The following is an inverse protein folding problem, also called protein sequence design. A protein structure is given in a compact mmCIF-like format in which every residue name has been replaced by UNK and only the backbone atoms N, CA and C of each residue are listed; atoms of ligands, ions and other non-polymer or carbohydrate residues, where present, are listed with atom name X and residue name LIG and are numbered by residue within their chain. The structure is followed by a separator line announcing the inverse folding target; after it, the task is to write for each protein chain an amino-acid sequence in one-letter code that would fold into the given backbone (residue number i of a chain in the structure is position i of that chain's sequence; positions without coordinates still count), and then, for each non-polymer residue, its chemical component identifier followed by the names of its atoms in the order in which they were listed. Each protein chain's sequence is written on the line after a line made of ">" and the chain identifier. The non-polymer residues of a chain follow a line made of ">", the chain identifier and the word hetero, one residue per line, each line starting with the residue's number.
data_IF_378712906804
#
_entry.id   IF_378712906804
#
_cell.length_a   1.000
_cell.length_b   1.000
_cell.length_c   1.000
_cell.angle_alpha   90.00
_cell.angle_beta   90.00
_cell.angle_gamma   90.00
#
_symmetry.space_group_name_H-M   'P 1'
#
loop_
_entity.id
_entity.type
_entity.pdbx_description
1 polymer ?
#
# COMPACT_ATOMS: atom_id res chain seq x y z
N UNK A 1 37.45 -1.03 26.92
CA UNK A 1 35.78 -1.27 26.31
C UNK A 1 34.94 -0.57 26.29
N UNK A 2 34.23 0.75 25.61
CA UNK A 2 33.73 1.67 26.70
C UNK A 2 31.60 0.94 26.45
N UNK A 3 31.46 0.14 28.04
CA UNK A 3 30.52 0.17 28.33
C UNK A 3 29.27 0.97 27.13
N UNK A 4 28.80 0.69 26.36
CA UNK A 4 27.72 2.01 25.46
C UNK A 4 26.62 2.35 27.03
N UNK A 5 26.58 2.77 27.45
CA UNK A 5 25.42 3.25 28.29
C UNK A 5 24.05 3.19 27.69
N UNK A 6 23.33 2.96 28.42
CA UNK A 6 21.48 2.54 28.31
C UNK A 6 21.17 3.97 27.39
N UNK A 7 21.52 5.23 27.60
CA UNK A 7 21.80 5.91 26.67
C UNK A 7 21.67 6.61 25.33
N UNK A 8 22.84 5.48 24.87
CA UNK A 8 23.17 4.84 22.77
C UNK A 8 22.15 4.07 23.02
N UNK A 9 21.33 3.05 23.66
CA UNK A 9 20.84 2.23 23.16
C UNK A 9 19.23 2.81 23.10
N UNK A 10 19.36 3.85 23.81
CA UNK A 10 17.57 4.56 23.69
C UNK A 10 17.61 5.57 22.87
N UNK A 11 19.04 6.39 22.41
CA UNK A 11 18.78 6.52 21.08
C UNK A 11 18.86 6.08 19.79
N UNK A 12 19.12 5.04 19.96
CA UNK A 12 19.38 3.84 18.81
C UNK A 12 18.27 3.38 18.32
N UNK A 13 17.14 2.94 19.56
CA UNK A 13 15.98 2.65 19.34
C UNK A 13 14.82 3.78 19.18
N UNK A 14 15.44 4.95 19.47
CA UNK A 14 14.26 6.07 18.86
C UNK A 14 14.61 6.45 17.46
N UNK A 15 16.06 6.69 16.79
CA UNK A 15 16.31 6.70 15.05
C UNK A 15 15.72 5.67 14.46
N UNK A 16 15.77 4.29 15.07
CA UNK A 16 15.25 3.08 14.52
C UNK A 16 13.26 3.49 14.54
N UNK A 17 13.18 3.78 15.46
CA UNK A 17 11.66 4.16 15.53
C UNK A 17 11.03 5.03 14.49
N UNK A 18 11.81 6.12 14.71
CA UNK A 18 11.85 7.67 13.56
C UNK A 18 12.24 7.09 11.52
N UNK A 19 12.62 6.70 11.39
CA UNK A 19 13.21 5.89 9.90
C UNK A 19 12.24 4.62 9.78
N UNK A 20 11.65 3.97 10.73
CA UNK A 20 10.83 3.02 10.45
C UNK A 20 9.22 3.48 10.26
N UNK A 21 9.36 4.84 11.15
CA UNK A 21 7.88 5.76 10.61
C UNK A 21 7.76 6.24 9.40
N UNK A 22 9.08 7.42 9.21
CA UNK A 22 9.54 7.93 7.78
C UNK A 22 8.92 6.86 6.85
N UNK A 23 9.40 5.50 6.58
CA UNK A 23 9.24 4.33 5.50
C UNK A 23 7.73 3.67 5.53
N UNK A 24 6.85 3.86 7.05
CA UNK A 24 5.54 3.54 6.56
C UNK A 24 4.75 4.86 6.32
N UNK A 25 5.17 5.41 6.06
CA UNK A 25 4.75 7.56 5.92
C UNK A 25 4.55 6.79 4.18
N UNK A 26 5.90 6.94 3.80
CA UNK A 26 6.55 7.21 2.48
C UNK A 26 5.49 6.09 1.70
N UNK A 27 5.80 5.09 1.97
CA UNK A 27 4.89 3.91 1.70
C UNK A 27 3.50 3.68 1.43
N UNK A 28 2.46 4.15 2.86
CA UNK A 28 1.29 4.46 2.60
C UNK A 28 0.96 5.67 1.58
N UNK A 29 1.68 7.15 1.60
CA UNK A 29 1.65 8.21 0.34
C UNK A 29 1.88 7.39 -0.97
N UNK A 30 2.89 6.51 -1.45
CA UNK A 30 3.39 6.04 -2.86
C UNK A 30 1.85 4.84 -2.87
N UNK A 31 1.37 4.18 -1.92
CA UNK A 31 -0.23 3.37 -2.41
C UNK A 31 -1.22 4.70 -2.75
N UNK A 32 -1.74 5.37 -1.66
CA UNK A 32 -2.55 6.42 -2.33
C UNK A 32 -2.19 7.57 -3.52
N UNK A 33 -1.12 7.65 -3.64
CA UNK A 33 -1.01 8.05 -4.92
C UNK A 33 -1.20 7.17 -6.15
N UNK A 34 -0.96 5.85 -6.00
CA UNK A 34 -1.19 4.71 -6.74
C UNK A 34 -2.74 4.57 -6.94
N UNK A 35 -3.41 4.49 -6.11
CA UNK A 35 -4.86 4.29 -5.81
C UNK A 35 -5.04 5.67 -6.90
N UNK A 36 -4.94 6.69 -6.55
CA UNK A 36 -5.53 7.81 -6.99
C UNK A 36 -5.40 8.17 -8.43
N UNK A 37 -4.12 7.78 -8.78
CA UNK A 37 -3.73 7.98 -9.75
C UNK A 37 -4.49 7.11 -10.77
N UNK A 38 -4.29 5.57 -10.08
CA UNK A 38 -5.30 4.78 -11.18
C UNK A 38 -6.73 5.29 -11.66
N UNK A 39 -7.00 5.43 -10.37
CA UNK A 39 -8.78 5.67 -10.67
C UNK A 39 -8.90 7.23 -11.62
N UNK A 40 -7.64 8.04 -11.66
CA UNK A 40 -8.01 9.45 -12.25
C UNK A 40 -7.51 8.84 -13.66
N UNK A 41 -7.04 7.74 -13.92
CA UNK A 41 -6.74 7.35 -15.36
C UNK A 41 -7.73 6.59 -15.60
N UNK A 42 -8.05 5.93 -15.11
CA UNK A 42 -9.33 5.11 -15.35
C UNK A 42 -11.16 5.99 -15.55
N UNK A 43 -11.03 6.87 -15.56
CA UNK A 43 -11.99 8.17 -15.99
C UNK A 43 -11.53 8.54 -16.99
N UNK A 44 -10.47 8.94 -17.26
CA UNK A 44 -10.04 9.67 -18.21
C UNK A 44 -10.16 8.42 -19.46
N UNK A 45 -9.46 6.94 -19.28
CA UNK A 45 -10.58 6.02 -20.36
C UNK A 45 -11.30 5.72 -20.62
N UNK A 46 -12.64 5.52 -19.60
CA UNK A 46 -14.12 5.42 -19.59
C UNK A 46 -14.51 6.71 -20.41
N UNK A 47 -13.94 8.15 -20.41
CA UNK A 47 -14.33 9.23 -21.20
C UNK A 47 -14.35 9.33 -22.76
N UNK A 48 -12.71 8.79 -23.06
CA UNK A 48 -12.40 8.58 -23.93
C UNK A 48 -12.91 7.38 -24.98
N UNK A 49 -13.24 6.17 -24.32
CA UNK A 49 -13.90 4.85 -24.59
C UNK A 49 -15.67 5.66 -24.79
N UNK A 50 -16.35 6.35 -24.23
CA UNK A 50 -17.23 6.91 -24.33
C UNK A 50 -17.23 7.62 -25.95
N UNK A 51 -16.42 8.69 -25.96
CA UNK A 51 -16.36 9.49 -27.08
C UNK A 51 -15.96 8.26 -28.32
N UNK A 52 -15.11 7.32 -28.29
CA UNK A 52 -14.94 6.20 -29.66
C UNK A 52 -16.48 5.82 -29.74
N UNK A 53 -17.05 5.31 -28.71
CA UNK A 53 -18.32 4.65 -28.95
C UNK A 53 -19.82 5.46 -29.72
N UNK A 54 -19.52 7.05 -29.04
CA UNK A 54 -20.87 8.14 -29.23
C UNK A 54 -20.38 8.40 -30.95
N UNK A 55 -19.13 8.22 -31.41
CA UNK A 55 -18.44 8.51 -32.71
C UNK A 55 -17.93 10.11 -32.53
N UNK A 56 -18.44 10.94 -31.17
CA UNK A 56 -18.34 11.98 -31.60
C UNK A 56 -16.66 12.98 -31.45
N UNK A 57 -16.93 13.90 -32.56
CA UNK A 57 -15.15 13.98 -32.69
C UNK A 57 -14.40 14.98 -31.23
N UNK A 58 -15.15 15.28 -30.21
CA UNK A 58 -14.76 16.28 -29.62
C UNK A 58 -13.59 16.64 -28.55
N UNK A 59 -13.38 15.75 -28.22
CA UNK A 59 -11.95 15.65 -27.38
C UNK A 59 -10.74 15.35 -28.25
N UNK A 60 -10.74 14.21 -29.54
CA UNK A 60 -9.71 13.92 -30.39
C UNK A 60 -9.29 14.96 -31.31
N UNK A 61 -10.63 15.75 -31.96
CA UNK A 61 -10.29 16.84 -32.87
C UNK A 61 -9.12 17.97 -32.53
N UNK A 62 -9.79 18.19 -30.46
CA UNK A 62 -9.38 19.53 -30.01
C UNK A 62 -8.04 19.23 -29.94
N UNK A 63 -7.56 18.10 -29.27
CA UNK A 63 -6.13 17.73 -29.32
C UNK A 63 -5.11 17.52 -30.44
N UNK A 64 -6.03 17.34 -31.79
CA UNK A 64 -5.14 17.19 -33.32
C UNK A 64 -4.61 16.26 -33.50
N UNK A 65 -5.35 14.99 -32.29
CA UNK A 65 -5.12 13.78 -32.63
C UNK A 65 -6.12 12.83 -34.10
N UNK A 66 -5.37 12.49 -34.61
CA UNK A 66 -6.54 11.11 -35.80
C UNK A 66 -7.01 10.42 -34.82
N UNK A 67 -7.88 9.54 -35.14
CA UNK A 67 -9.26 8.40 -34.44
C UNK A 67 -8.09 7.60 -34.35
N UNK A 68 -7.54 7.09 -34.99
CA UNK A 68 -6.45 5.92 -34.40
C UNK A 68 -5.46 6.02 -33.54
N UNK A 69 -5.34 7.61 -33.34
CA UNK A 69 -4.01 8.02 -32.17
C UNK A 69 -4.81 8.02 -30.74
N UNK A 70 -5.69 8.62 -31.12
CA UNK A 70 -6.77 8.41 -29.87
C UNK A 70 -6.85 7.11 -29.35
N UNK A 71 -7.52 5.89 -30.03
CA UNK A 71 -7.29 4.68 -29.43
C UNK A 71 -6.35 3.90 -29.08
N UNK A 72 -5.27 4.58 -29.33
CA UNK A 72 -3.73 4.23 -28.38
C UNK A 72 -3.65 4.88 -27.37
N UNK A 73 -4.49 6.04 -27.55
CA UNK A 73 -4.13 6.58 -25.79
C UNK A 73 -4.74 5.97 -24.94
N UNK A 74 -6.27 5.91 -25.28
CA UNK A 74 -7.26 5.33 -24.85
C UNK A 74 -6.48 4.17 -24.24
N UNK A 75 -6.40 3.24 -25.44
CA UNK A 75 -5.94 1.62 -24.63
C UNK A 75 -4.70 1.89 -23.96
N UNK A 76 -3.59 2.83 -23.77
CA UNK A 76 -2.84 3.07 -22.66
C UNK A 76 -2.99 3.65 -21.51
N UNK A 77 -4.66 4.49 -21.29
CA UNK A 77 -4.75 4.60 -20.03
C UNK A 77 -5.52 3.68 -19.74
N UNK A 78 -6.17 2.78 -20.04
CA UNK A 78 -7.13 1.48 -19.54
C UNK A 78 -5.72 0.99 -19.04
N UNK A 79 -4.90 0.77 -19.38
CA UNK A 79 -3.45 -0.42 -19.10
C UNK A 79 -2.79 0.00 -17.87
N UNK A 80 -2.65 1.19 -18.31
CA UNK A 80 -1.56 2.34 -16.87
C UNK A 80 -2.66 2.15 -15.80
N UNK A 81 -3.64 2.61 -16.18
CA UNK A 81 -4.73 2.57 -14.77
C UNK A 81 -4.66 0.74 -14.10
N UNK A 82 -5.09 0.10 -14.99
CA UNK A 82 -5.06 -1.46 -13.94
C UNK A 82 -3.94 -1.75 -13.83
N UNK A 83 -2.87 -1.61 -13.90
CA UNK A 83 -1.37 -2.04 -13.73
C UNK A 83 -0.90 -0.78 -12.28
N UNK A 84 -1.59 0.22 -12.07
CA UNK A 84 -1.84 1.22 -10.81
C UNK A 84 -2.59 0.32 -10.06
N UNK A 85 -3.74 -0.12 -10.05
CA UNK A 85 -4.86 -0.24 -9.45
C UNK A 85 -3.82 -1.68 -9.00
N UNK A 86 -3.55 -2.44 -9.64
CA UNK A 86 -3.13 -4.15 -9.55
C UNK A 86 -2.06 -3.62 -8.21
N UNK A 87 -0.98 -3.16 -8.68
CA UNK A 87 0.21 -2.53 -7.88
C UNK A 87 -0.24 -2.08 -6.43
N UNK A 88 -1.24 -1.42 -6.28
CA UNK A 88 -2.11 -0.64 -5.12
C UNK A 88 -2.35 -1.86 -4.01
N UNK A 89 -3.16 -2.94 -4.76
CA UNK A 89 -3.81 -4.09 -4.44
C UNK A 89 -3.02 -4.91 -3.67
N UNK A 90 -1.94 -5.15 -4.73
CA UNK A 90 -0.87 -6.25 -4.50
C UNK A 90 0.41 -5.64 -2.90
N UNK A 91 0.55 -4.11 -3.04
CA UNK A 91 0.75 -4.08 -1.56
C UNK A 91 0.03 -3.26 -0.38
N UNK A 92 -1.16 -3.66 -0.54
CA UNK A 92 -2.47 -3.82 0.58
C UNK A 92 -2.59 -5.08 0.88
N UNK A 93 -2.17 -5.94 0.26
CA UNK A 93 -2.49 -7.28 0.05
C UNK A 93 -1.11 -8.40 1.00
N UNK A 94 0.27 -7.31 0.78
CA UNK A 94 1.02 -7.75 1.22
C UNK A 94 1.20 -7.57 2.58
N UNK A 95 0.24 -5.94 2.81
CA UNK A 95 0.68 -5.25 4.52
C UNK A 95 -0.65 -6.39 5.24
N UNK A 96 -1.53 -6.86 4.78
CA UNK A 96 -2.61 -7.71 5.24
C UNK A 96 -2.31 -8.98 6.00
N UNK A 97 -1.06 -9.64 5.34
CA UNK A 97 0.07 -10.55 5.53
C UNK A 97 0.68 -10.10 6.39
N UNK A 98 0.94 -9.34 6.10
CA UNK A 98 2.19 -9.18 7.48
C UNK A 98 1.57 -8.62 9.14
N UNK A 99 0.03 -8.25 8.80
CA UNK A 99 -0.80 -7.81 9.92
C UNK A 99 -1.25 -9.70 10.51
N UNK A 100 -1.49 -10.34 9.89
CA UNK A 100 -1.92 -11.73 10.20
C UNK A 100 -1.05 -12.50 10.87
N UNK A 101 0.51 -12.34 10.16
CA UNK A 101 1.72 -12.71 11.17
C UNK A 101 2.15 -12.57 12.48
N UNK A 102 1.56 -11.11 12.45
CA UNK A 102 2.15 -10.50 14.04
C UNK A 102 0.73 -10.94 14.92
N UNK A 103 -0.42 -10.61 14.65
CA UNK A 103 -1.77 -10.96 15.07
C UNK A 103 -1.01 -12.53 15.78
N UNK A 104 -1.29 -13.70 14.76
CA UNK A 104 -0.75 -14.74 15.37
C UNK A 104 0.45 -14.95 16.42
N UNK A 105 1.60 -14.25 16.27
CA UNK A 105 2.70 -13.98 16.99
C UNK A 105 2.06 -13.38 18.58
N UNK A 106 1.13 -12.65 18.60
CA UNK A 106 0.84 -12.12 19.70
C UNK A 106 -0.03 -12.36 20.72
N UNK A 107 -0.98 -13.71 19.91
CA UNK A 107 -1.78 -14.78 20.27
C UNK A 107 -1.44 -15.94 20.73
N UNK A 108 -0.01 -16.04 20.40
CA UNK A 108 1.27 -17.50 20.97
C UNK A 108 1.48 -16.94 22.08
N UNK A 109 1.82 -15.38 22.38
CA UNK A 109 2.94 -14.85 23.15
C UNK A 109 1.63 -15.00 24.49
N UNK A 110 0.53 -14.15 24.25
CA UNK A 110 -0.67 -14.43 25.22
C UNK A 110 -1.02 -15.89 25.64
N UNK A 111 -0.87 -16.74 24.88
CA UNK A 111 -1.13 -18.58 25.25
C UNK A 111 0.04 -18.59 26.17
N UNK A 112 1.11 -18.71 25.75
CA UNK A 112 2.48 -18.70 27.15
C UNK A 112 2.38 -18.10 28.20
N UNK A 113 1.98 -16.96 27.79
CA UNK A 113 1.79 -16.17 29.48
C UNK A 113 0.69 -16.90 30.56
N UNK A 114 -0.33 -16.69 29.30
CA UNK A 114 -1.68 -18.01 30.67
C UNK A 114 -1.09 -18.83 31.17
N UNK A 115 -0.44 -19.70 30.19
CA UNK A 115 0.10 -21.20 30.64
C UNK A 115 0.97 -21.19 31.75
N UNK A 116 2.02 -19.89 31.93
CA UNK A 116 2.88 -19.66 32.71
C UNK A 116 2.10 -19.02 34.04
N UNK A 117 1.48 -18.55 33.91
CA UNK A 117 0.42 -18.04 35.30
C UNK A 117 -0.57 -19.09 35.45
N UNK A 118 -0.96 -19.73 34.79
CA UNK A 118 -1.77 -21.28 35.67
C UNK A 118 -0.46 -22.10 36.14
N UNK A 119 0.69 -22.26 35.36
CA UNK A 119 1.33 -22.72 36.23
C UNK A 119 1.73 -22.24 37.84
N UNK A 120 1.37 -21.04 37.67
CA UNK A 120 2.00 -20.63 38.78
C UNK A 120 0.77 -20.16 39.98
N UNK A 121 0.32 -20.13 39.42
CA UNK A 121 -1.17 -20.56 40.42
C UNK A 121 -1.08 -21.58 40.97
N UNK A 122 -1.05 -23.17 40.38
CA UNK A 122 -1.22 -24.41 40.57
C UNK A 122 -0.05 -25.12 42.05
N UNK A 123 1.30 -23.81 41.77
CA UNK A 123 2.32 -24.00 42.34
C UNK A 123 2.10 -23.16 44.01
N UNK A 124 0.95 -22.39 43.87
CA UNK A 124 0.42 -21.76 45.45
C UNK A 124 -0.20 -22.33 46.49
N UNK A 125 -1.43 -23.69 45.54
CA UNK A 125 -2.12 -24.52 46.54
C UNK A 125 -1.29 -25.47 47.04
#
# INVERSE_FOLDING_TARGET
>A
MTDAGPDKRLSELRDRISDEGQHLDSYRAKTAAALGGGVFLLLLAIGACYEIISGNPSIWTAIGLTRGGFYVVAGGLVVASLALLALAWARERRRDLAREARLDKLEQEFADLMERNKIAADKRE
#
